data_IF_145835588551
#
_entry.id   IF_145835588551
#
_cell.length_a   1.000
_cell.length_b   1.000
_cell.length_c   1.000
_cell.angle_alpha   90.00
_cell.angle_beta   90.00
_cell.angle_gamma   90.00
#
_symmetry.space_group_name_H-M   'P 1'
#
loop_
_entity.id
_entity.type
_entity.pdbx_description
1 polymer ?
#
# COMPACT_ATOMS: atom_id res chain seq x y z
N UNK A 1 -31.58 38.44 -20.46
CA UNK A 1 -30.52 38.50 -20.88
C UNK A 1 -29.84 38.15 -19.73
N UNK A 2 -29.79 36.78 -18.94
CA UNK A 2 -28.97 35.80 -19.66
C UNK A 2 -27.24 35.71 -18.82
N UNK A 3 -26.89 35.56 -17.88
CA UNK A 3 -26.11 34.24 -17.53
C UNK A 3 -24.99 34.42 -17.82
N UNK A 4 -24.41 34.31 -16.46
CA UNK A 4 -22.70 33.52 -16.63
C UNK A 4 -22.59 32.72 -15.12
N UNK A 5 -22.99 31.43 -15.66
CA UNK A 5 -22.84 30.51 -14.31
C UNK A 5 -21.15 30.08 -14.47
N UNK A 6 -20.40 30.32 -13.32
CA UNK A 6 -20.59 28.82 -12.48
C UNK A 6 -19.69 29.23 -11.22
N UNK A 7 -19.51 28.76 -10.29
CA UNK A 7 -19.07 28.72 -8.74
C UNK A 7 -17.74 27.90 -8.59
N UNK A 8 -16.53 28.51 -8.16
CA UNK A 8 -15.58 28.15 -8.10
C UNK A 8 -15.75 26.81 -6.96
N UNK A 9 -15.37 25.86 -7.11
CA UNK A 9 -15.15 24.82 -6.27
C UNK A 9 -14.35 24.58 -5.06
N UNK A 10 -14.42 25.32 -3.87
CA UNK A 10 -13.01 24.96 -2.25
C UNK A 10 -12.24 23.68 -3.10
N UNK A 11 -10.83 24.12 -2.91
CA UNK A 11 -9.97 22.84 -2.53
C UNK A 11 -10.54 21.82 -1.52
N UNK A 12 -11.97 22.05 -1.03
CA UNK A 12 -12.10 20.81 0.36
C UNK A 12 -12.82 20.08 -0.63
N UNK A 13 -13.77 20.41 -1.97
CA UNK A 13 -14.12 20.07 -2.97
C UNK A 13 -13.63 19.14 -3.75
N UNK A 14 -12.58 19.72 -4.10
CA UNK A 14 -11.24 18.84 -4.51
C UNK A 14 -11.16 17.36 -3.90
N UNK A 15 -10.49 17.52 -2.76
CA UNK A 15 -10.92 17.13 -1.63
C UNK A 15 -11.32 15.65 -1.96
N UNK A 16 -12.59 16.18 -2.14
CA UNK A 16 -13.90 14.98 -1.95
C UNK A 16 -14.18 14.16 -2.67
N UNK A 17 -13.40 14.85 -4.45
CA UNK A 17 -12.92 13.55 -5.60
C UNK A 17 -12.04 12.72 -5.42
N UNK A 18 -10.68 13.25 -5.36
CA UNK A 18 -9.58 12.35 -5.02
C UNK A 18 -9.47 11.57 -3.77
N UNK A 19 -10.67 11.38 -2.79
CA UNK A 19 -10.24 10.52 -1.89
C UNK A 19 -10.99 9.13 -1.70
N UNK A 20 -11.16 8.59 -3.19
CA UNK A 20 -11.96 7.44 -3.24
C UNK A 20 -11.16 5.94 -3.13
N UNK A 21 -9.68 6.30 -2.63
CA UNK A 21 -8.74 5.23 -2.26
C UNK A 21 -8.58 4.95 -0.64
N UNK A 22 -8.32 6.03 0.05
CA UNK A 22 -8.52 5.82 1.62
C UNK A 22 -9.29 6.76 2.26
N UNK A 23 -9.82 6.52 3.37
CA UNK A 23 -10.97 5.57 3.93
C UNK A 23 -11.84 6.00 4.43
N UNK A 24 -12.53 6.73 3.53
CA UNK A 24 -14.05 7.29 3.46
C UNK A 24 -15.21 6.35 4.46
N UNK A 25 -15.21 4.69 4.45
CA UNK A 25 -15.82 3.73 4.82
C UNK A 25 -15.73 4.11 6.65
N UNK A 26 -14.85 4.97 7.19
CA UNK A 26 -14.76 4.92 8.78
C UNK A 26 -15.45 6.13 9.28
N UNK A 27 -15.93 6.68 8.70
CA UNK A 27 -15.81 8.55 8.87
C UNK A 27 -17.15 8.86 8.82
N UNK A 28 -18.30 9.25 9.68
CA UNK A 28 -19.61 9.62 9.50
C UNK A 28 -19.83 11.05 9.42
N UNK A 29 -19.36 11.40 7.77
CA UNK A 29 -19.46 12.46 7.19
C UNK A 29 -20.54 13.56 7.68
N UNK A 30 -21.68 13.71 7.59
CA UNK A 30 -22.57 14.75 8.75
C UNK A 30 -21.93 15.04 9.70
N UNK A 31 -21.04 14.31 10.86
CA UNK A 31 -20.77 14.56 12.13
C UNK A 31 -19.71 15.30 11.91
N UNK A 32 -18.58 14.51 10.98
CA UNK A 32 -17.34 15.24 10.67
C UNK A 32 -17.88 17.09 10.45
N UNK A 33 -18.71 17.75 9.48
CA UNK A 33 -18.88 18.56 8.70
C UNK A 33 -19.83 19.47 10.03
N UNK A 34 -20.36 18.81 10.85
CA UNK A 34 -21.34 19.45 12.12
C UNK A 34 -19.51 19.94 12.77
N UNK A 35 -18.86 19.10 13.28
CA UNK A 35 -17.51 19.17 14.49
C UNK A 35 -17.17 20.53 14.07
N UNK A 36 -16.74 20.89 12.52
CA UNK A 36 -15.97 21.73 12.13
C UNK A 36 -16.54 23.40 12.09
N UNK A 37 -18.10 23.27 12.73
CA UNK A 37 -18.59 24.54 12.95
C UNK A 37 -18.42 25.35 14.65
N UNK A 38 -17.66 24.37 15.47
CA UNK A 38 -17.66 24.42 17.24
C UNK A 38 -16.56 24.58 17.29
N UNK A 39 -16.15 24.97 18.55
CA UNK A 39 -14.53 24.18 18.62
C UNK A 39 -14.77 23.03 19.02
N UNK A 40 -13.59 22.03 18.66
CA UNK A 40 -13.04 20.79 18.76
C UNK A 40 -12.31 20.61 20.22
N UNK A 41 -13.05 19.13 20.53
CA UNK A 41 -12.14 18.77 21.71
C UNK A 41 -11.06 17.85 21.02
N UNK A 42 -9.85 17.53 22.05
CA UNK A 42 -8.62 17.09 21.44
C UNK A 42 -8.66 15.97 20.53
N UNK A 43 -9.68 14.78 20.90
CA UNK A 43 -9.82 13.87 20.14
C UNK A 43 -10.70 14.46 18.54
N UNK A 44 -11.19 15.39 18.48
CA UNK A 44 -11.51 16.06 17.36
C UNK A 44 -10.34 16.17 16.73
N UNK A 45 -9.87 17.54 16.82
CA UNK A 45 -8.64 17.62 16.77
C UNK A 45 -7.58 16.84 15.99
N UNK A 46 -7.16 15.93 16.79
CA UNK A 46 -6.44 14.42 16.57
C UNK A 46 -6.94 13.97 15.15
N UNK A 47 -8.74 13.50 15.37
CA UNK A 47 -8.91 12.85 14.13
C UNK A 47 -8.75 13.97 12.54
N UNK A 48 -8.70 15.50 13.03
CA UNK A 48 -8.95 16.38 11.62
C UNK A 48 -7.24 16.20 11.32
N UNK A 49 -6.29 16.59 12.21
CA UNK A 49 -4.98 16.70 11.84
C UNK A 49 -4.26 15.66 10.86
N UNK A 50 -4.63 14.63 11.91
CA UNK A 50 -4.73 13.20 10.87
C UNK A 50 -5.11 12.88 9.64
N UNK A 51 -6.32 13.43 9.73
CA UNK A 51 -7.14 13.13 8.01
C UNK A 51 -6.72 14.01 7.19
N UNK A 52 -5.91 15.49 7.64
CA UNK A 52 -5.13 15.87 6.69
C UNK A 52 -3.63 16.21 6.59
N UNK A 53 -3.15 14.82 7.33
CA UNK A 53 -2.16 14.43 7.08
C UNK A 53 -1.93 13.49 6.22
N UNK A 54 -2.98 12.40 6.02
CA UNK A 54 -2.93 11.29 5.07
C UNK A 54 -3.52 11.96 3.75
N UNK A 55 -4.36 12.69 3.80
CA UNK A 55 -4.53 13.25 2.55
C UNK A 55 -3.69 14.14 1.47
N UNK A 56 -3.16 15.02 2.63
CA UNK A 56 -1.92 15.48 2.08
C UNK A 56 -0.41 14.41 1.48
N UNK A 57 -0.34 13.46 2.56
CA UNK A 57 0.77 12.66 2.22
C UNK A 57 0.49 11.99 0.81
N UNK A 58 -0.80 11.67 0.35
CA UNK A 58 -1.04 10.83 -1.22
C UNK A 58 -1.35 12.36 -1.85
N UNK A 59 -1.33 13.16 -1.68
CA UNK A 59 -1.16 14.38 -2.49
C UNK A 59 -0.02 14.82 -3.21
N UNK A 60 1.25 14.08 -2.10
CA UNK A 60 2.54 14.21 -2.75
C UNK A 60 3.05 14.06 -4.03
N UNK A 61 4.06 15.10 -4.46
CA UNK A 61 4.22 15.13 -6.20
C UNK A 61 3.27 15.55 -6.69
N UNK A 62 1.80 16.30 -6.00
CA UNK A 62 0.88 17.01 -7.12
C UNK A 62 1.24 18.12 -7.35
N UNK A 63 0.66 19.39 -7.91
CA UNK A 63 1.16 20.68 -7.74
C UNK A 63 0.01 21.23 -6.65
N UNK A 64 0.71 22.27 -5.69
CA UNK A 64 -0.27 22.64 -4.39
C UNK A 64 -0.32 24.25 -5.15
N UNK A 65 -1.97 24.01 -4.95
CA UNK A 65 -2.41 25.43 -5.74
C UNK A 65 -2.73 26.33 -4.72
N UNK A 66 -3.04 25.72 -3.47
CA UNK A 66 -3.30 26.05 -1.86
C UNK A 66 -2.18 27.75 -1.68
N UNK A 67 -2.41 28.43 -0.95
CA UNK A 67 -1.05 29.33 -0.01
C UNK A 67 -0.94 28.85 0.80
N UNK A 68 0.56 28.65 1.45
CA UNK A 68 1.24 28.09 2.24
C UNK A 68 2.25 26.87 2.53
N UNK A 69 1.96 25.77 1.90
CA UNK A 69 3.38 25.02 2.67
C UNK A 69 3.68 24.87 0.94
N UNK A 70 5.47 25.01 0.32
CA UNK A 70 5.76 24.77 -0.85
C UNK A 70 5.64 22.99 -1.29
N UNK A 71 4.94 22.68 -0.65
CA UNK A 71 4.86 20.90 -1.29
C UNK A 71 3.47 19.94 -0.31
N UNK A 72 2.74 19.01 -0.80
CA UNK A 72 2.03 18.68 -0.31
C UNK A 72 2.62 17.58 0.73
N UNK A 73 4.46 17.40 0.50
CA UNK A 73 4.64 16.44 1.40
C UNK A 73 4.65 16.71 3.03
N UNK A 74 5.34 18.40 2.48
CA UNK A 74 5.91 19.53 3.89
C UNK A 74 4.54 19.56 4.77
N UNK A 75 3.01 19.47 4.01
CA UNK A 75 1.55 19.68 4.59
C UNK A 75 1.14 18.77 5.38
N UNK A 76 1.17 17.65 4.87
CA UNK A 76 1.73 15.97 5.87
C UNK A 76 2.56 16.28 7.17
N UNK A 77 3.78 16.65 6.94
CA UNK A 77 4.75 16.27 7.45
C UNK A 77 4.11 17.53 8.79
N UNK A 78 3.63 18.90 8.55
CA UNK A 78 3.19 19.54 9.52
C UNK A 78 2.08 18.76 10.22
N UNK A 79 1.14 18.33 9.75
CA UNK A 79 -0.30 17.82 9.88
C UNK A 79 0.02 16.55 11.16
N UNK A 80 0.98 15.73 10.39
CA UNK A 80 1.53 15.23 11.33
C UNK A 80 1.90 15.82 12.69
N UNK A 81 3.01 16.47 13.03
CA UNK A 81 3.75 17.16 13.94
C UNK A 81 3.13 17.67 14.46
N UNK A 82 1.68 18.86 14.34
CA UNK A 82 0.51 19.12 15.10
C UNK A 82 -0.47 18.23 15.60
N UNK A 83 -1.20 16.99 14.87
CA UNK A 83 -1.48 15.85 15.57
C UNK A 83 -0.84 15.20 16.97
N UNK A 84 0.77 14.71 16.83
CA UNK A 84 1.37 14.69 18.25
C UNK A 84 1.69 15.33 18.90
N UNK A 85 1.60 16.45 18.67
CA UNK A 85 1.54 18.01 19.78
C UNK A 85 0.34 17.76 20.55
N UNK A 86 -1.10 17.91 19.92
CA UNK A 86 -2.37 17.47 20.26
C UNK A 86 -1.88 16.43 20.89
N UNK A 87 -1.89 15.03 20.88
CA UNK A 87 -1.69 14.27 21.72
C UNK A 87 -1.17 14.14 23.31
N UNK A 88 -0.17 15.31 23.28
CA UNK A 88 0.92 15.41 24.05
C UNK A 88 -0.03 16.75 25.17
N UNK A 89 -1.11 16.66 24.92
CA UNK A 89 -2.21 18.19 25.17
C UNK A 89 -3.01 17.51 26.37
N UNK A 90 -3.34 16.29 26.13
CA UNK A 90 -4.28 15.44 27.03
C UNK A 90 -3.62 13.80 27.10
N UNK A 91 -4.19 13.49 28.28
CA UNK A 91 -4.28 11.34 28.19
C UNK A 91 -4.99 11.09 26.86
N UNK A 92 -4.18 10.84 25.93
CA UNK A 92 -4.47 10.19 24.98
C UNK A 92 -4.51 8.83 24.65
N UNK A 93 -3.74 8.28 25.62
CA UNK A 93 -3.69 6.78 25.71
C UNK A 93 -4.98 6.03 26.59
N UNK A 94 -5.68 6.94 27.55
CA UNK A 94 -7.03 6.30 28.42
C UNK A 94 -8.01 7.28 27.17
N UNK A 95 -7.90 7.67 25.93
CA UNK A 95 -9.24 8.28 24.80
C UNK A 95 -9.46 6.63 24.16
N UNK A 96 -10.51 6.47 24.72
CA UNK A 96 -11.67 5.29 24.08
C UNK A 96 -12.81 5.96 23.05
N UNK A 97 -12.35 6.97 22.73
CA UNK A 97 -12.98 7.41 21.52
C UNK A 97 -12.83 6.75 19.86
N UNK A 98 -13.70 6.64 19.35
CA UNK A 98 -13.11 5.70 17.97
C UNK A 98 -12.59 6.85 17.14
N UNK A 99 -12.50 8.12 17.48
CA UNK A 99 -11.72 9.20 16.97
C UNK A 99 -10.12 8.62 17.23
N UNK A 100 -9.78 8.70 17.98
CA UNK A 100 -8.69 8.31 18.59
C UNK A 100 -7.96 6.95 17.80
N UNK A 101 -8.75 6.13 17.68
CA UNK A 101 -8.29 4.40 16.76
C UNK A 101 -7.99 5.02 15.46
N UNK A 102 -9.03 5.32 14.71
CA UNK A 102 -9.06 5.84 13.48
C UNK A 102 -8.40 7.12 12.81
N UNK A 103 -7.47 8.10 14.08
CA UNK A 103 -6.57 8.64 13.71
C UNK A 103 -5.02 8.11 13.95
N UNK A 104 -4.82 7.11 15.03
CA UNK A 104 -3.75 6.58 14.94
C UNK A 104 -3.81 5.67 13.67
N UNK A 105 -4.42 5.44 13.10
CA UNK A 105 -4.72 4.61 11.39
C UNK A 105 -4.07 5.30 10.62
N UNK A 106 -4.60 6.84 10.91
CA UNK A 106 -4.14 7.91 9.38
C UNK A 106 -2.75 8.14 10.28
N UNK A 107 -2.16 8.29 11.46
CA UNK A 107 -0.79 8.62 11.64
C UNK A 107 0.09 7.35 10.71
N UNK A 108 -0.29 6.22 11.22
CA UNK A 108 0.60 5.25 10.52
C UNK A 108 0.69 5.26 9.42
N UNK A 109 -0.67 5.34 8.47
CA UNK A 109 -0.71 5.25 6.63
C UNK A 109 -0.24 6.90 6.29
N UNK A 110 0.11 7.59 7.00
CA UNK A 110 1.14 8.97 6.57
C UNK A 110 1.83 8.42 6.43
N UNK A 111 2.58 8.30 7.76
CA UNK A 111 4.24 7.46 7.67
C UNK A 111 4.05 6.31 6.60
N UNK A 112 3.48 5.54 6.17
CA UNK A 112 3.65 4.65 5.49
C UNK A 112 4.31 5.12 3.71
N UNK A 113 3.49 6.22 3.44
CA UNK A 113 3.05 7.05 2.43
C UNK A 113 4.74 7.80 2.32
N UNK A 114 5.10 8.04 3.77
CA UNK A 114 6.36 9.10 3.77
C UNK A 114 7.87 7.73 3.57
N UNK A 115 6.94 7.12 3.50
CA UNK A 115 8.39 5.73 3.42
C UNK A 115 9.24 5.61 4.76
N UNK A 116 8.38 5.90 6.21
CA UNK A 116 8.78 5.55 7.75
C UNK A 116 8.33 4.61 7.78
N UNK A 117 8.58 3.11 7.25
CA UNK A 117 8.22 2.20 8.03
C UNK A 117 7.94 1.58 9.36
N UNK A 118 9.13 1.60 9.78
CA UNK A 118 9.07 1.60 11.63
C UNK A 118 7.73 2.32 12.36
N UNK A 119 7.56 3.77 11.70
CA UNK A 119 6.74 4.71 12.69
C UNK A 119 5.33 4.04 11.92
N UNK A 120 5.14 3.73 10.66
CA UNK A 120 3.89 3.61 10.04
C UNK A 120 3.58 2.16 11.03
N UNK A 121 4.14 1.23 10.66
CA UNK A 121 4.03 -0.28 12.14
C UNK A 121 4.02 0.10 13.35
N UNK A 122 4.59 0.97 14.05
CA UNK A 122 3.99 1.57 15.74
C UNK A 122 2.88 1.95 15.47
N UNK A 123 2.36 2.98 14.76
CA UNK A 123 0.97 3.41 14.79
C UNK A 123 -0.04 2.94 14.02
N UNK A 124 -0.31 1.71 13.12
CA UNK A 124 -0.65 0.41 13.18
C UNK A 124 -1.00 -0.36 14.62
N UNK A 125 -0.32 -0.73 15.07
CA UNK A 125 -0.28 -1.65 16.25
C UNK A 125 -0.40 -0.72 17.88
N UNK A 126 -0.49 0.25 17.60
CA UNK A 126 -1.45 1.75 18.42
C UNK A 126 -2.78 1.36 18.44
N UNK A 127 -3.09 1.29 17.17
CA UNK A 127 -4.46 1.79 16.25
C UNK A 127 -5.40 0.25 16.37
N UNK A 128 -4.54 -0.89 16.65
CA UNK A 128 -5.01 -1.90 16.83
C UNK A 128 -5.57 -2.16 18.37
N UNK A 129 -4.26 -1.67 18.67
CA UNK A 129 -4.58 -2.07 20.48
C UNK A 129 -6.14 -1.23 21.29
N UNK A 130 -5.99 0.00 20.43
CA UNK A 130 -7.27 0.74 21.20
C UNK A 130 -8.35 0.08 21.15
N UNK A 131 -8.78 -0.24 19.31
CA UNK A 131 -9.58 -0.82 18.80
C UNK A 131 -9.86 -1.95 19.43
N UNK A 132 -9.03 -2.82 20.34
CA UNK A 132 -9.19 -3.92 20.72
C UNK A 132 -9.76 -3.40 22.43
N UNK A 133 -9.60 -2.09 22.92
CA UNK A 133 -9.97 -1.85 24.13
C UNK A 133 -11.06 -1.25 24.26
N UNK A 134 -11.49 -0.51 23.10
CA UNK A 134 -12.67 -0.34 22.84
C UNK A 134 -14.14 -1.39 22.21
N UNK A 135 -13.28 -2.68 21.81
CA UNK A 135 -13.88 -4.09 21.94
C UNK A 135 -14.31 -4.03 20.84
N UNK A 136 -14.08 -3.25 19.36
CA UNK A 136 -14.17 -3.79 17.77
C UNK A 136 -14.57 -4.53 17.52
N UNK A 137 -13.78 -5.97 18.00
CA UNK A 137 -13.78 -7.13 17.94
C UNK A 137 -14.97 -8.27 18.00
N UNK A 138 -15.52 -7.21 19.23
CA UNK A 138 -16.81 -8.19 19.70
C UNK A 138 -18.32 -8.09 19.37
N UNK A 139 -18.63 -8.75 18.78
CA UNK A 139 -20.23 -8.87 18.23
C UNK A 139 -21.21 -8.16 19.22
N UNK A 140 -20.92 -8.26 20.53
CA UNK A 140 -21.84 -7.69 21.70
C UNK A 140 -21.67 -6.48 21.83
N UNK A 141 -20.71 -5.64 21.46
CA UNK A 141 -20.14 -4.55 21.54
C UNK A 141 -21.19 -3.49 20.61
N UNK A 142 -21.16 -3.92 19.54
CA UNK A 142 -22.62 -3.48 18.89
C UNK A 142 -23.83 -3.63 19.13
N UNK A 143 -24.39 -4.17 20.34
CA UNK A 143 -26.10 -3.92 20.17
C UNK A 143 -26.16 -3.02 20.86
N UNK A 144 -27.48 -2.34 20.49
CA UNK A 144 -28.07 -0.94 21.26
C UNK A 144 -26.74 0.29 20.46
N UNK A 145 -26.15 0.44 19.84
CA UNK A 145 -25.50 1.17 18.91
C UNK A 145 -26.68 2.01 18.42
N UNK A 146 -26.59 3.30 17.84
CA UNK A 146 -26.61 4.19 16.48
C UNK A 146 -26.26 3.83 15.45
N UNK A 147 -26.89 3.27 14.11
CA UNK A 147 -26.45 2.79 12.86
C UNK A 147 -25.17 3.05 12.64
N UNK A 148 -25.22 4.81 12.58
CA UNK A 148 -24.04 5.14 11.70
C UNK A 148 -22.63 5.13 12.57
N UNK A 149 -22.72 5.36 13.85
CA UNK A 149 -22.00 4.75 14.81
C UNK A 149 -21.26 3.16 14.67
N UNK A 150 -22.44 2.62 14.41
CA UNK A 150 -22.50 1.33 14.71
C UNK A 150 -21.26 0.23 12.74
N UNK A 151 -21.78 1.13 12.16
CA UNK A 151 -21.40 1.01 10.91
C UNK A 151 -19.93 1.44 10.78
N UNK A 152 -19.43 2.70 11.63
CA UNK A 152 -18.30 3.39 11.94
C UNK A 152 -17.09 2.55 12.29
N UNK A 153 -17.54 1.91 13.28
CA UNK A 153 -16.77 0.44 14.36
C UNK A 153 -16.96 -0.47 13.08
N UNK A 154 -17.47 -0.83 12.39
CA UNK A 154 -17.68 -2.12 11.77
C UNK A 154 -16.27 -2.16 10.89
N UNK A 155 -16.63 -1.01 10.25
CA UNK A 155 -15.71 -0.73 8.90
C UNK A 155 -14.38 -0.29 9.61
N UNK A 156 -13.95 0.39 10.74
CA UNK A 156 -13.07 0.36 11.02
C UNK A 156 -12.30 -0.38 11.83
N UNK A 157 -12.73 -1.49 12.27
CA UNK A 157 -12.70 -2.57 12.48
C UNK A 157 -11.94 -3.62 11.28
N UNK A 158 -12.47 -3.52 10.21
CA UNK A 158 -12.54 -4.22 9.32
C UNK A 158 -11.21 -3.71 8.20
N UNK A 159 -11.11 -2.41 8.43
CA UNK A 159 -10.13 -1.78 7.49
C UNK A 159 -8.56 -1.96 7.96
N UNK A 160 -8.74 -1.60 9.70
CA UNK A 160 -7.32 -2.31 10.36
C UNK A 160 -7.27 -4.26 10.18
N UNK A 161 -8.33 -5.00 9.66
CA UNK A 161 -7.79 -6.10 9.60
C UNK A 161 -7.14 -6.36 8.31
N UNK A 162 -7.78 -5.62 7.23
CA UNK A 162 -6.97 -5.74 5.93
C UNK A 162 -5.77 -5.29 5.88
N UNK A 163 -5.21 -4.13 6.64
CA UNK A 163 -4.12 -3.61 7.28
C UNK A 163 -3.24 -4.21 7.28
N UNK A 164 -3.59 -4.90 8.71
CA UNK A 164 -2.86 -5.90 9.29
C UNK A 164 -2.11 -7.16 8.84
N UNK A 165 -3.00 -7.57 7.26
CA UNK A 165 -2.76 -8.40 7.32
C UNK A 165 -1.68 -8.23 5.81
N UNK A 166 -2.20 -6.77 5.30
CA UNK A 166 -0.96 -6.35 4.24
C UNK A 166 0.35 -6.38 4.66
N UNK A 167 0.58 -5.82 6.31
CA UNK A 167 1.49 -5.75 6.72
C UNK A 167 2.19 -7.39 7.14
N UNK A 168 1.46 -8.14 7.55
CA UNK A 168 2.00 -9.42 7.86
C UNK A 168 2.47 -9.81 6.18
N UNK A 169 2.36 -9.80 5.86
CA UNK A 169 2.45 -10.50 4.11
C UNK A 169 3.62 -9.41 3.64
N UNK A 170 3.46 -8.06 4.06
CA UNK A 170 4.67 -7.35 2.96
C UNK A 170 6.06 -7.35 3.71
N UNK A 171 5.90 -7.36 5.45
CA UNK A 171 6.93 -7.13 5.98
C UNK A 171 7.32 -7.83 7.63
N UNK A 172 6.62 -9.11 7.05
CA UNK A 172 6.87 -10.40 7.94
C UNK A 172 6.69 -9.71 9.56
N UNK A 173 5.04 -9.16 9.54
CA UNK A 173 4.35 -8.67 10.84
C UNK A 173 3.69 -9.95 11.36
N UNK A 174 3.83 -9.99 12.67
CA UNK A 174 2.84 -11.20 13.00
C UNK A 174 1.17 -10.31 13.11
N UNK A 175 0.13 -11.23 13.12
CA UNK A 175 -1.17 -10.77 13.30
C UNK A 175 -1.68 -10.76 14.87
N UNK A 176 -2.16 -10.21 14.92
CA UNK A 176 -2.73 -9.79 16.50
C UNK A 176 -4.72 -9.49 16.80
N UNK A 177 -5.22 -9.76 15.42
CA UNK A 177 -7.20 -9.72 15.41
C UNK A 177 -6.68 -11.08 15.20
N UNK A 178 -7.18 -11.87 16.21
CA UNK A 178 -7.63 -13.24 16.32
C UNK A 178 -9.11 -13.38 16.16
N UNK A 179 -9.72 -12.28 16.62
CA UNK A 179 -11.35 -12.46 16.46
C UNK A 179 -12.26 -11.22 15.21
N UNK A 180 -12.98 -11.59 14.66
CA UNK A 180 -13.78 -10.60 13.67
C UNK A 180 -15.38 -10.37 14.14
N UNK A 181 -15.79 -9.53 14.22
CA UNK A 181 -16.99 -9.21 14.58
C UNK A 181 -17.88 -9.35 13.27
N UNK A 182 -19.25 -9.29 12.62
CA UNK A 182 -19.52 -9.43 11.70
C UNK A 182 -19.50 -8.43 10.38
N UNK A 183 -19.18 -8.82 9.44
CA UNK A 183 -19.39 -7.64 8.21
C UNK A 183 -20.37 -6.68 8.21
N UNK A 184 -20.27 -5.75 7.89
CA UNK A 184 -20.81 -4.51 7.63
C UNK A 184 -21.69 -4.79 6.85
N UNK A 185 -23.10 -4.65 6.60
CA UNK A 185 -24.37 -5.37 6.07
C UNK A 185 -24.78 -3.86 5.20
N UNK A 186 -24.41 -2.88 5.55
CA UNK A 186 -25.47 -1.50 5.69
C UNK A 186 -24.65 -0.64 4.87
N UNK A 187 -24.89 0.90 4.44
CA UNK A 187 -24.44 1.36 3.65
C UNK A 187 -25.05 2.89 4.72
N UNK A 188 -24.26 4.18 4.62
CA UNK A 188 -24.85 5.34 5.34
C UNK A 188 -25.46 6.02 3.38
N UNK A 189 -26.78 6.61 4.05
CA UNK A 189 -27.75 7.17 3.16
C UNK A 189 -27.10 8.30 2.40
N UNK A 190 -25.58 8.22 1.94
CA UNK A 190 -24.71 9.76 1.15
C UNK A 190 -23.78 8.55 0.36
N UNK A 191 -23.95 7.56 0.74
CA UNK A 191 -22.85 6.69 -0.32
C UNK A 191 -23.52 6.05 -1.33
N UNK A 192 -22.49 5.97 -2.49
CA UNK A 192 -23.01 4.88 -3.42
C UNK A 192 -22.93 3.97 -3.34
N UNK A 193 -23.85 2.34 -3.42
CA UNK A 193 -23.49 0.93 -3.53
C UNK A 193 -22.28 0.53 -3.39
N UNK A 194 -21.63 1.17 -4.51
CA UNK A 194 -20.29 0.69 -5.22
C UNK A 194 -19.25 0.85 -3.72
N UNK A 195 -19.40 1.78 -2.77
CA UNK A 195 -18.76 2.06 -1.81
C UNK A 195 -18.24 0.78 -1.37
N UNK A 196 -19.81 0.55 -0.77
CA UNK A 196 -19.61 -0.77 0.36
C UNK A 196 -19.73 -2.29 -0.91
N UNK A 197 -20.01 -1.98 -1.69
CA UNK A 197 -19.35 -3.27 -2.74
C UNK A 197 -17.83 -3.66 -2.87
N UNK A 198 -17.32 -2.47 -3.09
CA UNK A 198 -15.54 -1.93 -2.67
C UNK A 198 -15.12 -2.97 -2.27
N UNK A 199 -15.72 -2.26 -0.94
CA UNK A 199 -14.68 -2.84 0.66
C UNK A 199 -14.95 -4.06 0.87
N UNK A 200 -16.24 -4.50 0.78
CA UNK A 200 -16.49 -6.05 0.76
C UNK A 200 -15.72 -7.42 0.30
N UNK A 201 -15.29 -6.75 -1.23
CA UNK A 201 -14.41 -7.13 -2.16
C UNK A 201 -13.07 -7.15 -1.55
N UNK A 202 -12.34 -6.03 -0.95
CA UNK A 202 -11.18 -5.99 -0.24
C UNK A 202 -10.90 -6.80 0.91
N UNK A 203 -12.39 -6.64 1.63
CA UNK A 203 -12.20 -7.46 3.14
C UNK A 203 -12.63 -9.26 2.88
N UNK A 204 -13.18 -9.87 1.81
CA UNK A 204 -12.94 -10.73 1.44
C UNK A 204 -11.65 -11.51 0.62
N UNK A 205 -11.24 -10.50 0.07
CA UNK A 205 -9.96 -11.20 -0.79
C UNK A 205 -8.46 -11.27 0.48
N UNK A 206 -8.16 -10.50 1.64
CA UNK A 206 -7.59 -10.62 1.98
C UNK A 206 -8.31 -11.66 3.53
N UNK A 207 -9.34 -12.16 3.46
CA UNK A 207 -10.08 -13.10 4.42
C UNK A 207 -9.48 -14.07 4.01
N UNK A 208 -9.92 -14.82 2.47
CA UNK A 208 -8.81 -15.78 2.23
C UNK A 208 -7.78 -16.21 2.89
N UNK A 209 -7.00 -14.98 2.73
CA UNK A 209 -5.01 -15.34 3.68
C UNK A 209 -5.23 -15.08 5.13
N UNK A 210 -6.12 -16.57 5.75
CA UNK A 210 -6.43 -16.86 7.37
C UNK A 210 -4.95 -16.91 7.90
N UNK A 211 -5.09 -17.25 9.16
CA UNK A 211 -3.92 -16.92 9.97
C UNK A 211 -3.00 -17.89 9.68
N UNK A 212 -3.56 -18.98 9.27
CA UNK A 212 -2.74 -20.34 8.91
C UNK A 212 -1.97 -19.95 7.99
N UNK A 213 -2.43 -19.71 7.23
CA UNK A 213 -1.65 -19.19 5.55
C UNK A 213 -0.26 -18.05 6.31
N UNK A 214 -0.85 -17.36 7.16
CA UNK A 214 0.15 -16.08 7.23
C UNK A 214 1.27 -16.66 8.29
N UNK A 215 0.93 -17.91 9.06
CA UNK A 215 1.81 -18.64 9.97
C UNK A 215 2.59 -19.26 8.89
N UNK A 216 2.30 -19.97 7.94
CA UNK A 216 3.36 -20.84 6.97
C UNK A 216 3.87 -19.32 6.18
N UNK A 217 3.72 -18.10 5.57
CA UNK A 217 3.91 -17.45 5.17
C UNK A 217 5.06 -16.84 5.81
N UNK A 218 5.05 -16.85 7.16
CA UNK A 218 6.21 -16.53 8.11
C UNK A 218 7.03 -17.43 8.30
N UNK A 219 6.88 -18.68 8.12
CA UNK A 219 7.94 -19.63 8.40
C UNK A 219 7.53 -19.73 10.59
N UNK A 220 6.72 -19.28 10.35
CA UNK A 220 6.12 -19.77 11.87
C UNK A 220 5.64 -21.30 12.29
N UNK A 221 4.92 -21.61 11.36
CA UNK A 221 4.56 -22.91 11.24
C UNK A 221 4.93 -24.36 10.16
N UNK A 222 5.30 -25.49 10.89
CA UNK A 222 5.91 -26.56 9.88
C UNK A 222 4.53 -27.41 9.15
N UNK A 223 3.34 -26.72 9.46
CA UNK A 223 2.40 -27.33 8.75
C UNK A 223 2.56 -27.77 7.45
N UNK A 224 1.93 -28.76 7.03
CA UNK A 224 2.72 -29.33 6.05
C UNK A 224 1.12 -28.90 4.89
N UNK A 225 1.57 -27.73 3.83
CA UNK A 225 0.61 -27.20 2.68
C UNK A 225 0.57 -28.66 1.61
N UNK A 226 -0.77 -28.29 1.01
CA UNK A 226 -0.62 -28.93 0.30
C UNK A 226 -1.00 -28.30 -1.65
N UNK A 227 -0.37 -28.84 -2.69
CA UNK A 227 -1.21 -28.50 -3.62
C UNK A 227 -2.99 -27.67 -3.93
N UNK A 228 -3.07 -29.06 -3.63
CA UNK A 228 -4.36 -29.04 -3.67
C UNK A 228 -5.41 -27.77 -2.93
N UNK A 229 -4.71 -27.22 -1.76
CA UNK A 229 -4.89 -26.13 -1.28
C UNK A 229 -4.78 -25.17 -1.46
N UNK A 230 -3.27 -24.71 -1.99
CA UNK A 230 -3.09 -23.35 -2.67
C UNK A 230 -3.48 -23.55 -4.16
N UNK A 231 -4.17 -24.62 -4.95
CA UNK A 231 -4.76 -24.33 -6.18
C UNK A 231 -6.32 -24.03 -5.80
N UNK A 232 -6.88 -24.63 -4.74
CA UNK A 232 -7.84 -23.90 -4.67
C UNK A 232 -7.79 -22.40 -4.11
N UNK A 233 -7.35 -21.98 -3.37
CA UNK A 233 -6.66 -20.84 -2.83
C UNK A 233 -6.49 -19.69 -4.33
N UNK A 234 -5.72 -20.02 -5.18
CA UNK A 234 -5.47 -19.85 -6.52
C UNK A 234 -6.94 -19.26 -7.51
N UNK A 235 -7.80 -20.44 -7.21
CA UNK A 235 -8.81 -20.08 -8.26
C UNK A 235 -9.58 -19.51 -7.09
N UNK A 236 -9.96 -19.34 -6.19
CA UNK A 236 -10.72 -18.50 -5.55
C UNK A 236 -10.15 -17.20 -5.76
N UNK A 237 -8.87 -16.38 -5.53
CA UNK A 237 -8.43 -15.25 -5.71
C UNK A 237 -8.83 -15.16 -7.28
N UNK A 238 -8.60 -15.83 -8.04
CA UNK A 238 -9.12 -15.51 -9.94
C UNK A 238 -10.49 -15.68 -10.09
N UNK A 239 -11.71 -16.15 -9.41
CA UNK A 239 -13.15 -15.79 -9.76
C UNK A 239 -12.83 -14.47 -10.12
N UNK A 240 -13.99 -13.80 -10.98
CA UNK A 240 -13.88 -13.02 -11.50
C UNK A 240 -15.32 -12.52 -10.55
N UNK A 241 -15.44 -11.76 -9.42
CA UNK A 241 -16.39 -11.38 -9.05
C UNK A 241 -17.09 -10.79 -9.33
N UNK A 242 -18.48 -11.20 -10.22
CA UNK A 242 -19.45 -10.71 -11.23
C UNK A 242 -20.19 -9.72 -10.25
N UNK A 243 -20.55 -8.86 -9.52
CA UNK A 243 -21.36 -8.21 -8.97
C UNK A 243 -22.08 -7.63 -9.91
N UNK A 244 -23.29 -7.81 -9.57
CA UNK A 244 -24.38 -7.01 -10.63
C UNK A 244 -24.44 -5.19 -10.11
N UNK A 245 -23.38 -4.92 -9.48
CA UNK A 245 -23.08 -3.58 -9.00
C UNK A 245 -21.94 -3.01 -9.83
N UNK A 246 -22.10 -1.71 -10.60
CA UNK A 246 -20.54 -1.74 -11.61
C UNK A 246 -19.70 -1.15 -10.52
N UNK A 247 -18.40 -1.65 -10.52
CA UNK A 247 -17.53 -0.84 -9.57
C UNK A 247 -17.18 0.46 -10.48
N UNK A 248 -16.69 1.52 -9.50
CA UNK A 248 -16.07 1.98 -10.30
C UNK A 248 -14.58 2.51 -10.75
N UNK A 249 -13.93 2.90 -10.96
CA UNK A 249 -12.66 2.41 -12.14
C UNK A 249 -11.45 2.74 -10.71
N UNK A 250 -11.85 3.83 -9.81
CA UNK A 250 -10.78 3.91 -8.95
C UNK A 250 -10.70 2.60 -8.01
N UNK A 251 -12.43 1.83 -7.37
CA UNK A 251 -12.29 0.64 -6.71
C UNK A 251 -11.81 -0.82 -7.90
N UNK A 252 -11.83 -0.90 -8.91
CA UNK A 252 -11.67 -1.63 -10.05
C UNK A 252 -9.99 -1.89 -9.68
N UNK A 253 -9.18 -0.50 -9.69
CA UNK A 253 -7.93 -1.15 -9.47
C UNK A 253 -7.44 -1.30 -8.30
N UNK A 254 -8.10 -0.94 -7.17
CA UNK A 254 -7.65 -1.16 -5.95
C UNK A 254 -7.60 -2.70 -6.01
N UNK A 255 -8.83 -2.94 -6.17
CA UNK A 255 -9.87 -4.82 -6.13
C UNK A 255 -8.70 -5.28 -7.52
N UNK A 256 -8.53 -5.31 -8.48
CA UNK A 256 -7.76 -6.08 -9.02
C UNK A 256 -6.39 -6.24 -9.43
N UNK A 257 -5.75 -5.02 -8.79
CA UNK A 257 -3.76 -4.74 -8.67
C UNK A 257 -3.65 -5.87 -7.40
N UNK A 258 -4.57 -5.63 -6.65
CA UNK A 258 -4.65 -6.54 -4.83
C UNK A 258 -4.57 -8.17 -5.12
N UNK A 259 -5.98 -8.19 -5.99
CA UNK A 259 -6.24 -9.35 -6.29
C UNK A 259 -4.75 -10.07 -7.54
N UNK A 260 -4.63 -9.45 -8.26
CA UNK A 260 -3.26 -10.14 -8.73
C UNK A 260 -1.51 -10.28 -7.33
N UNK A 261 -2.07 -9.45 -7.28
CA UNK A 261 -0.85 -9.48 -6.00
C UNK A 261 -0.91 -10.61 -4.88
N UNK A 262 -1.98 -10.57 -3.92
CA UNK A 262 -2.48 -12.05 -4.11
C UNK A 262 -2.21 -13.30 -4.11
N UNK A 263 -2.95 -13.35 -5.40
CA UNK A 263 -2.05 -14.36 -6.53
C UNK A 263 -0.49 -14.41 -6.50
N UNK A 264 0.07 -13.60 -6.63
CA UNK A 264 1.22 -13.74 -6.14
C UNK A 264 1.92 -14.16 -5.10
N UNK A 265 1.52 -13.35 -4.06
CA UNK A 265 2.00 -14.27 -2.65
C UNK A 265 1.71 -16.24 -2.52
N UNK A 266 0.45 -16.12 -3.15
CA UNK A 266 0.06 -17.37 -2.72
C UNK A 266 1.39 -18.62 -3.55
N UNK A 267 1.16 -18.13 -4.68
CA UNK A 267 2.39 -18.58 -5.37
C UNK A 267 4.05 -18.83 -4.89
N UNK A 268 4.42 -17.60 -4.46
CA UNK A 268 5.29 -17.30 -3.47
C UNK A 268 5.71 -18.00 -2.30
N UNK A 269 4.52 -18.48 -1.45
CA UNK A 269 4.20 -19.16 -0.75
C UNK A 269 4.53 -20.64 -1.19
N UNK A 270 3.93 -21.56 -2.73
CA UNK A 270 3.85 -22.55 -2.72
C UNK A 270 5.18 -22.71 -3.25
N UNK A 271 6.15 -21.72 -3.57
CA UNK A 271 7.82 -21.76 -3.92
C UNK A 271 8.76 -21.96 -2.68
N UNK A 272 7.88 -21.44 -1.86
CA UNK A 272 9.13 -21.51 -0.38
C UNK A 272 8.82 -22.69 0.50
N UNK A 273 7.28 -23.63 0.37
CA UNK A 273 7.23 -24.88 0.77
C UNK A 273 7.72 -26.13 -0.30
N UNK A 274 8.40 -25.71 -1.24
CA UNK A 274 8.70 -26.80 -2.69
C UNK A 274 7.32 -27.36 -3.44
N UNK A 275 6.25 -26.71 -3.67
CA UNK A 275 4.98 -27.31 -4.37
C UNK A 275 4.97 -26.97 -5.70
N UNK A 276 6.21 -26.45 -6.08
CA UNK A 276 6.11 -25.99 -7.69
C UNK A 276 6.76 -27.14 -8.34
N UNK A 277 6.65 -27.53 -9.84
CA UNK A 277 6.71 -28.36 -10.93
C UNK A 277 6.59 -27.49 -11.67
N UNK A 278 7.29 -27.71 -13.19
CA UNK A 278 7.52 -27.39 -14.10
C UNK A 278 6.72 -28.13 -15.07
N UNK A 279 5.85 -28.85 -14.72
CA UNK A 279 5.22 -30.10 -15.65
C UNK A 279 3.82 -30.21 -14.37
N UNK A 280 3.71 -29.60 -13.28
CA UNK A 280 2.36 -29.18 -12.70
C UNK A 280 1.12 -29.11 -13.70
N UNK A 281 -0.25 -29.56 -13.74
CA UNK A 281 -1.25 -29.64 -14.31
C UNK A 281 -2.15 -28.24 -14.22
N UNK A 282 -2.15 -27.77 -13.37
CA UNK A 282 -2.23 -26.31 -13.09
C UNK A 282 -1.24 -25.45 -13.28
N UNK A 283 -1.56 -24.43 -14.09
CA UNK A 283 -0.56 -23.90 -14.33
C UNK A 283 -0.10 -22.62 -12.69
N UNK A 284 -0.94 -22.82 -12.11
CA UNK A 284 -0.45 -21.54 -10.80
C UNK A 284 0.34 -22.45 -9.33
N UNK A 285 0.79 -23.94 -10.06
CA UNK A 285 1.76 -24.64 -9.63
C UNK A 285 3.00 -24.78 -10.01
N UNK A 286 3.27 -23.57 -11.12
CA UNK A 286 4.78 -24.04 -12.50
C UNK A 286 5.74 -22.77 -11.79
N UNK A 287 6.41 -22.64 -11.83
CA UNK A 287 7.86 -22.02 -12.14
C UNK A 287 7.28 -20.49 -13.01
N UNK A 288 6.34 -20.86 -14.21
CA UNK A 288 6.15 -19.55 -14.82
C UNK A 288 5.17 -18.86 -14.56
N UNK A 289 3.99 -19.36 -13.52
CA UNK A 289 2.85 -18.19 -12.69
C UNK A 289 2.83 -17.20 -12.85
N UNK A 290 4.06 -16.34 -12.40
CA UNK A 290 4.21 -15.01 -12.21
C UNK A 290 4.19 -14.20 -13.89
N UNK A 291 4.57 -15.02 -14.65
CA UNK A 291 4.30 -14.07 -16.18
C UNK A 291 2.82 -13.95 -16.25
N UNK A 292 2.06 -15.15 -15.99
CA UNK A 292 0.65 -14.66 -16.32
C UNK A 292 0.43 -13.91 -14.93
N UNK A 293 0.46 -13.52 -14.11
CA UNK A 293 -0.31 -12.89 -13.21
C UNK A 293 0.55 -10.92 -13.91
N UNK A 294 1.64 -11.52 -14.15
CA UNK A 294 2.04 -10.10 -14.73
C UNK A 294 1.52 -9.62 -16.31
N UNK A 295 1.46 -9.91 -16.40
CA UNK A 295 0.18 -10.28 -18.06
C UNK A 295 -1.23 -9.78 -17.19
N UNK A 296 -1.65 -10.15 -16.56
CA UNK A 296 -2.98 -10.23 -16.21
C UNK A 296 -3.35 -8.68 -15.44
N UNK A 297 -2.33 -8.43 -14.88
CA UNK A 297 -1.71 -7.07 -14.13
C UNK A 297 -1.56 -6.10 -15.41
N UNK A 298 -1.16 -6.42 -16.26
CA UNK A 298 -0.97 -5.12 -17.46
C UNK A 298 -2.55 -5.08 -18.00
N UNK A 299 -3.25 -6.02 -17.98
CA UNK A 299 -4.63 -6.48 -18.64
C UNK A 299 -5.72 -5.34 -17.78
N UNK A 300 -5.38 -5.65 -16.35
CA UNK A 300 -6.27 -4.15 -15.51
C UNK A 300 -5.52 -3.05 -15.99
N UNK A 301 -4.44 -2.58 -15.53
CA UNK A 301 -3.82 -1.53 -15.85
C UNK A 301 -4.03 -0.58 -17.19
N UNK A 302 -3.75 -1.53 -18.59
CA UNK A 302 -3.83 -1.01 -19.42
C UNK A 302 -5.54 -0.54 -19.85
N UNK A 303 -6.50 -0.83 -18.79
CA UNK A 303 -8.20 -0.97 -19.43
C UNK A 303 -8.15 0.41 -17.95
N UNK A 304 -7.32 0.85 -17.21
CA UNK A 304 -8.04 1.97 -16.57
C UNK A 304 -7.20 3.09 -16.34
N UNK A 305 -8.26 4.51 -16.23
CA UNK A 305 -7.18 5.75 -16.34
C UNK A 305 -6.47 5.64 -15.56
N UNK A 306 -4.92 6.52 -15.30
CA UNK A 306 -4.08 6.56 -14.53
C UNK A 306 -3.98 7.01 -13.48
N UNK A 307 -4.80 7.85 -13.27
CA UNK A 307 -5.24 8.93 -12.21
C UNK A 307 -6.41 7.84 -11.06
N UNK A 308 -7.07 6.81 -11.68
CA UNK A 308 -7.66 5.56 -10.95
C UNK A 308 -6.65 4.47 -9.39
N UNK A 309 -5.35 4.75 -10.29
CA UNK A 309 -4.59 4.08 -9.70
C UNK A 309 -3.54 4.95 -8.70
N UNK A 310 -3.42 6.25 -9.43
CA UNK A 310 -2.63 7.06 -8.35
C UNK A 310 -3.04 7.19 -7.17
N UNK A 311 -4.32 7.57 -7.25
CA UNK A 311 -5.44 7.93 -6.05
C UNK A 311 -5.03 7.22 -4.98
N UNK A 312 -4.15 5.88 -4.81
CA UNK A 312 -4.23 5.07 -3.76
C UNK A 312 -2.93 5.12 -3.22
N UNK A 313 -1.77 5.75 -3.63
CA UNK A 313 -1.01 6.27 -2.98
C UNK A 313 0.03 5.26 -3.41
N UNK A 314 0.95 4.84 -2.33
CA UNK A 314 2.22 4.17 -2.26
C UNK A 314 1.87 2.13 -2.46
N UNK A 315 0.81 2.18 -1.26
CA UNK A 315 0.40 0.68 -1.57
C UNK A 315 0.18 0.33 -2.64
N UNK A 316 -0.26 0.76 -3.89
CA UNK A 316 -0.66 -0.11 -4.65
C UNK A 316 0.54 -0.12 -6.07
N UNK A 317 1.15 1.05 -5.48
CA UNK A 317 2.65 1.01 -6.76
C UNK A 317 3.60 0.14 -5.78
N UNK A 318 3.69 -0.55 -4.69
CA UNK A 318 4.33 -1.42 -4.18
C UNK A 318 3.80 -2.98 -4.32
N UNK A 319 2.49 -3.18 -4.75
CA UNK A 319 1.97 -4.11 -5.56
C UNK A 319 2.13 -4.60 -7.16
N UNK A 320 2.30 -3.62 -7.19
CA UNK A 320 2.73 -3.51 -8.95
C UNK A 320 4.35 -3.81 -8.98
N UNK A 321 5.04 -2.91 -7.82
CA UNK A 321 6.47 -3.81 -8.08
C UNK A 321 6.67 -4.80 -7.94
N UNK A 322 6.32 -5.32 -6.81
CA UNK A 322 6.57 -7.26 -6.15
C UNK A 322 5.98 -8.00 -7.55
N UNK A 323 4.87 -7.58 -8.16
CA UNK A 323 4.75 -8.36 -9.63
C UNK A 323 5.79 -8.09 -11.07
N UNK A 324 6.32 -6.94 -10.92
CA UNK A 324 7.30 -6.98 -11.68
C UNK A 324 8.23 -7.35 -11.53
N UNK A 325 8.50 -7.05 -10.42
CA UNK A 325 10.14 -7.78 -9.64
C UNK A 325 10.20 -9.46 -10.00
N UNK A 326 9.44 -10.27 -9.72
CA UNK A 326 8.87 -11.63 -9.61
C UNK A 326 8.89 -11.65 -11.05
N UNK A 327 7.83 -10.70 -11.89
CA UNK A 327 8.21 -11.35 -13.46
C UNK A 327 9.75 -10.96 -13.84
N UNK A 328 10.28 -10.57 -13.75
CA UNK A 328 11.78 -10.00 -13.74
C UNK A 328 12.56 -11.40 -13.56
N UNK A 329 12.67 -11.51 -12.24
CA UNK A 329 13.21 -12.56 -12.31
C UNK A 329 12.72 -13.92 -12.95
N UNK A 330 11.55 -14.49 -13.01
CA UNK A 330 11.77 -15.30 -13.40
C UNK A 330 11.74 -15.52 -15.42
N UNK A 331 11.93 -14.16 -15.66
CA UNK A 331 12.20 -13.73 -17.25
C UNK A 331 13.53 -14.25 -17.05
N UNK A 332 14.79 -13.79 -16.13
CA UNK A 332 16.12 -13.84 -15.90
C UNK A 332 16.28 -15.25 -16.04
N UNK A 333 15.46 -15.98 -14.90
CA UNK A 333 16.04 -17.41 -14.84
C UNK A 333 15.29 -18.10 -16.35
N UNK A 334 14.59 -18.18 -17.03
CA UNK A 334 14.10 -18.48 -18.60
C UNK A 334 15.19 -18.15 -19.59
N UNK A 335 15.86 -17.29 -19.33
CA UNK A 335 16.91 -16.78 -20.50
C UNK A 335 15.82 -16.40 -22.07
N UNK A 336 16.84 -17.14 -23.21
CA UNK A 336 15.97 -16.74 -24.33
C UNK A 336 15.18 -17.63 -24.71
N UNK A 337 14.66 -18.72 -23.31
CA UNK A 337 13.25 -19.57 -23.82
C UNK A 337 11.82 -19.35 -23.66
N UNK A 338 11.63 -17.95 -23.26
CA UNK A 338 10.73 -17.20 -23.15
C UNK A 338 9.53 -17.23 -24.58
N UNK A 339 8.33 -18.07 -24.26
CA UNK A 339 7.10 -18.17 -25.37
C UNK A 339 6.90 -16.25 -25.38
N UNK A 340 6.87 -15.99 -26.38
CA UNK A 340 6.59 -14.67 -26.35
C UNK A 340 5.02 -14.43 -26.71
N UNK A 341 4.66 -15.33 -27.07
CA UNK A 341 3.33 -15.73 -27.37
C UNK A 341 1.92 -16.09 -26.53
N UNK A 342 2.70 -16.37 -25.25
CA UNK A 342 1.14 -17.38 -24.24
C UNK A 342 0.25 -16.54 -24.08
N UNK A 343 0.16 -15.31 -23.74
CA UNK A 343 -1.14 -14.81 -23.32
C UNK A 343 -1.59 -13.90 -23.69
N UNK A 344 -1.40 -14.07 -25.41
CA UNK A 344 -2.17 -13.49 -26.33
C UNK A 344 -2.58 -11.41 -26.07
N UNK A 345 -1.35 -11.12 -24.81
CA UNK A 345 -1.07 -9.66 -24.81
C UNK A 345 -0.30 -9.04 -25.84
N UNK A 346 0.02 -8.13 -26.83
CA UNK A 346 1.06 -7.68 -27.62
C UNK A 346 2.04 -7.07 -26.87
N UNK A 347 1.29 -5.87 -25.82
CA UNK A 347 2.73 -5.52 -25.22
C UNK A 347 3.24 -6.13 -23.76
N UNK A 348 4.54 -5.48 -23.67
CA UNK A 348 5.36 -5.79 -22.79
C UNK A 348 5.12 -5.72 -21.35
N UNK A 349 4.87 -6.58 -20.30
CA UNK A 349 4.20 -5.85 -19.03
C UNK A 349 5.55 -4.82 -18.20
N UNK A 350 6.95 -5.32 -18.59
CA UNK A 350 7.71 -4.69 -18.04
C UNK A 350 8.04 -3.01 -18.51
N UNK A 351 7.45 -2.02 -19.60
CA UNK A 351 7.35 -1.09 -20.32
C UNK A 351 6.45 -0.31 -19.45
N UNK A 352 5.08 -1.03 -19.25
CA UNK A 352 3.90 -0.68 -18.93
C UNK A 352 4.32 -0.41 -17.18
N UNK A 353 4.56 -1.80 -16.10
CA UNK A 353 4.94 -1.09 -14.76
C UNK A 353 5.74 -0.30 -14.61
N UNK A 354 6.96 -0.05 -15.69
CA UNK A 354 8.19 1.36 -14.77
C UNK A 354 7.29 2.35 -15.48
N UNK A 355 6.14 2.82 -16.60
CA UNK A 355 5.51 3.73 -16.68
C UNK A 355 4.39 4.19 -15.38
N UNK A 356 4.04 3.39 -15.31
CA UNK A 356 3.06 3.49 -14.41
C UNK A 356 3.51 3.74 -12.36
N UNK A 357 5.10 2.85 -12.06
CA UNK A 357 5.36 3.19 -11.59
C UNK A 357 5.99 4.74 -11.32
N UNK A 358 6.20 5.49 -12.46
CA UNK A 358 7.17 6.21 -12.63
C UNK A 358 5.92 7.59 -12.85
N UNK A 359 4.79 7.61 -12.51
CA UNK A 359 3.75 8.60 -12.38
C UNK A 359 3.85 9.27 -11.27
N UNK A 360 4.07 9.01 -9.99
CA UNK A 360 4.61 9.98 -8.96
C UNK A 360 6.31 9.95 -8.55
N UNK A 361 7.00 11.17 -8.26
CA UNK A 361 8.38 11.21 -7.97
C UNK A 361 8.67 9.99 -6.72
N UNK A 362 7.93 9.76 -5.59
CA UNK A 362 8.08 9.01 -4.79
C UNK A 362 7.76 7.58 -5.29
N UNK A 363 7.21 7.33 -6.18
CA UNK A 363 7.36 5.80 -6.65
C UNK A 363 8.20 5.39 -7.81
N UNK A 364 8.27 6.43 -8.22
CA UNK A 364 9.65 6.43 -9.24
C UNK A 364 10.54 6.03 -8.60
N UNK A 365 11.21 7.15 -7.22
CA UNK A 365 12.56 6.89 -6.53
C UNK A 365 12.18 5.32 -5.88
N UNK A 366 10.89 4.94 -5.63
CA UNK A 366 11.44 3.61 -4.37
C UNK A 366 11.04 2.76 -5.46
N UNK A 367 10.49 2.90 -6.15
CA UNK A 367 10.00 1.33 -7.28
C UNK A 367 10.61 1.23 -8.59
N UNK A 368 10.10 2.10 -9.42
CA UNK A 368 10.85 2.57 -11.17
C UNK A 368 12.17 2.01 -11.16
N UNK A 369 13.16 3.30 -10.24
CA UNK A 369 14.28 2.98 -10.59
C UNK A 369 14.84 1.53 -10.27
N UNK A 370 14.42 0.86 -8.98
CA UNK A 370 14.77 -0.74 -8.41
C UNK A 370 14.46 -1.23 -9.55
N UNK A 371 13.43 -1.50 -10.66
CA UNK A 371 13.22 -2.22 -11.45
C UNK A 371 13.80 -2.05 -12.50
N UNK A 372 14.05 -0.49 -13.14
CA UNK A 372 14.91 -0.40 -14.21
C UNK A 372 16.79 -0.77 -13.57
N UNK A 373 17.24 -1.14 -12.19
CA UNK A 373 18.55 -1.16 -12.40
C UNK A 373 18.54 -2.66 -12.55
N UNK A 374 17.57 -3.38 -12.01
CA UNK A 374 17.62 -5.03 -12.05
C UNK A 374 17.61 -5.42 -13.12
N UNK A 375 17.03 -4.73 -14.30
CA UNK A 375 17.46 -5.23 -15.39
C UNK A 375 18.62 -5.42 -16.07
N UNK A 376 19.29 -3.68 -15.74
CA UNK A 376 20.53 -3.49 -16.46
C UNK A 376 21.76 -4.62 -15.89
N UNK A 377 21.25 -5.27 -15.02
CA UNK A 377 22.40 -6.08 -14.14
C UNK A 377 22.63 -7.33 -15.06
N UNK A 378 21.84 -7.61 -16.19
CA UNK A 378 21.96 -8.71 -16.71
C UNK A 378 21.43 -8.79 -18.02
N UNK A 379 22.90 -8.82 -19.12
CA UNK A 379 22.68 -9.02 -20.57
C UNK A 379 21.56 -9.35 -21.45
N UNK A 380 21.17 -10.52 -21.15
CA UNK A 380 20.27 -11.03 -21.41
C UNK A 380 19.01 -10.51 -21.80
N UNK A 381 18.79 -9.52 -21.02
CA UNK A 381 17.11 -8.99 -20.78
C UNK A 381 17.32 -7.31 -21.07
N UNK A 382 18.50 -6.65 -21.31
CA UNK A 382 18.78 -5.40 -21.70
C UNK A 382 17.85 -4.97 -23.13
N UNK A 383 17.15 -5.92 -23.85
CA UNK A 383 16.64 -5.06 -24.64
C UNK A 383 15.40 -4.58 -24.14
N UNK A 384 14.79 -4.84 -23.62
CA UNK A 384 13.74 -4.24 -22.49
C UNK A 384 14.05 -3.09 -22.27
N UNK A 385 15.05 -2.65 -21.56
CA UNK A 385 15.81 -1.04 -20.93
C UNK A 385 16.06 -0.19 -22.30
N UNK A 386 16.18 -0.55 -23.34
CA UNK A 386 17.23 0.28 -24.17
C UNK A 386 15.85 1.47 -24.66
N UNK A 387 14.87 1.26 -24.59
CA UNK A 387 13.87 2.62 -25.27
C UNK A 387 13.31 3.13 -23.81
N UNK A 388 13.38 2.89 -22.45
CA UNK A 388 12.70 3.37 -21.43
C UNK A 388 14.07 4.58 -20.52
N UNK A 389 15.28 4.23 -20.78
CA UNK A 389 16.34 4.50 -19.82
C UNK A 389 16.65 6.57 -20.62
N UNK A 390 16.15 6.46 -22.01
CA UNK A 390 16.34 7.55 -22.83
C UNK A 390 15.28 8.57 -22.42
N UNK A 391 13.53 7.86 -21.88
CA UNK A 391 12.67 8.71 -22.12
C UNK A 391 12.32 9.42 -20.81
N UNK A 392 12.82 8.54 -19.65
CA UNK A 392 12.94 8.61 -18.39
C UNK A 392 13.82 10.27 -17.93
N UNK A 393 14.79 9.70 -18.94
CA UNK A 393 15.78 10.80 -18.28
C UNK A 393 15.53 12.49 -19.05
N UNK A 394 14.91 12.34 -19.98
CA UNK A 394 14.80 13.35 -20.86
C UNK A 394 13.87 14.87 -20.11
N UNK A 395 12.56 14.09 -19.58
CA UNK A 395 11.86 14.86 -18.78
C UNK A 395 12.19 15.48 -17.62
N UNK A 396 13.06 15.73 -16.93
CA UNK A 396 13.74 16.31 -15.66
C UNK A 396 15.09 17.25 -15.65
N UNK A 397 15.05 18.03 -16.25
CA UNK A 397 16.28 19.56 -16.10
C UNK A 397 15.71 20.87 -16.49
N UNK A 398 15.42 21.89 -15.87
CA UNK A 398 15.54 23.00 -16.29
C UNK A 398 17.63 22.62 -15.78
N UNK A 399 17.79 23.57 -16.89
CA UNK A 399 19.48 23.24 -16.93
C UNK A 399 19.97 24.28 -15.53
N UNK A 400 21.37 23.37 -15.37
CA UNK A 400 22.44 24.05 -14.46
C UNK A 400 23.87 23.15 -14.92
N UNK A 401 25.16 23.80 -15.41
CA UNK A 401 26.12 23.13 -15.57
C UNK A 401 26.71 23.10 -14.43
N UNK A 402 26.88 21.56 -13.94
CA UNK A 402 28.14 21.13 -12.77
C UNK A 402 27.94 19.86 -12.85
N UNK A 403 29.45 19.58 -13.38
CA UNK A 403 29.90 18.44 -13.23
C UNK A 403 30.18 18.11 -11.68
N UNK A 404 29.16 16.32 -11.51
CA UNK A 404 29.64 15.30 -10.51
C UNK A 404 29.92 14.15 -11.17
N UNK A 405 30.73 13.47 -10.82
CA UNK A 405 31.34 12.36 -10.93
C UNK A 405 30.17 11.23 -10.17
N UNK A 406 29.80 10.38 -11.25
CA UNK A 406 29.26 8.95 -11.33
C UNK A 406 30.15 7.96 -10.43
N UNK A 407 29.85 7.73 -9.28
CA UNK A 407 30.66 6.00 -8.56
C UNK A 407 29.33 5.37 -8.07
N UNK A 408 29.84 4.02 -9.02
CA UNK A 408 28.37 3.66 -9.07
C UNK A 408 29.17 2.48 -7.77
N UNK A 409 28.02 2.32 -6.78
CA UNK A 409 28.74 1.07 -5.66
C UNK A 409 28.62 -0.50 -5.58
N UNK A 410 29.34 -1.32 -5.72
CA UNK A 410 29.47 -2.22 -6.16
C UNK A 410 28.86 -3.24 -5.07
N UNK A 411 27.49 -3.74 -5.27
CA UNK A 411 27.15 -4.70 -4.41
C UNK A 411 27.58 -6.77 -4.24
N UNK A 412 28.00 -7.06 -3.77
CA UNK A 412 29.08 -8.93 -3.63
C UNK A 412 27.56 -9.81 -3.46
N UNK A 413 28.00 -10.90 -3.81
CA UNK A 413 27.12 -11.74 -4.06
C UNK A 413 26.05 -12.13 -2.79
N UNK A 414 24.87 -11.46 -2.50
CA UNK A 414 23.80 -12.35 -1.63
C UNK A 414 23.34 -13.13 -1.97
N UNK A 415 22.33 -13.94 -1.37
CA UNK A 415 21.64 -14.89 -2.07
C UNK A 415 20.31 -14.13 -1.43
N UNK A 416 19.27 -13.80 -2.97
CA UNK A 416 17.79 -12.60 -2.12
C UNK A 416 17.37 -13.36 -1.34
N UNK A 417 16.58 -13.70 -0.03
CA UNK A 417 15.34 -14.62 0.25
C UNK A 417 14.77 -13.30 0.48
N UNK A 418 13.01 -13.62 -0.41
CA UNK A 418 12.23 -12.64 -1.12
C UNK A 418 11.32 -12.03 0.55
N UNK A 419 11.88 -10.65 0.37
CA UNK A 419 10.84 -9.62 0.46
C UNK A 419 12.23 -8.40 0.38
N UNK A 420 11.76 -7.54 -0.86
CA UNK A 420 12.68 -6.44 -1.36
C UNK A 420 11.86 -5.07 -0.97
N UNK A 421 12.08 -4.74 0.22
CA UNK A 421 12.73 -3.62 0.48
C UNK A 421 13.58 -3.34 1.91
N UNK A 422 14.78 -3.90 1.75
CA UNK A 422 15.74 -3.86 2.79
C UNK A 422 15.99 -2.48 3.34
N UNK A 423 15.31 -2.28 4.30
CA UNK A 423 15.62 -1.12 5.47
C UNK A 423 16.85 -0.51 5.39
N UNK A 424 17.28 0.95 4.65
CA UNK A 424 18.12 1.62 4.05
C UNK A 424 18.67 1.59 5.65
N UNK A 425 19.57 1.25 6.09
CA UNK A 425 20.51 2.06 7.13
C UNK A 425 20.59 3.10 7.07
N UNK A 426 19.68 4.13 7.56
CA UNK A 426 20.83 5.58 7.85
C UNK A 426 22.10 5.23 8.35
N UNK A 427 23.16 5.28 7.79
CA UNK A 427 24.30 5.19 8.63
C UNK A 427 24.33 6.80 9.51
N UNK A 428 24.20 6.30 10.34
CA UNK A 428 24.61 7.55 12.06
C UNK A 428 26.10 6.89 12.58
N UNK A 429 26.62 6.03 12.11
CA UNK A 429 27.95 6.06 12.72
C UNK A 429 29.04 6.39 11.74
N UNK A 430 29.22 8.29 11.39
CA UNK A 430 30.59 8.34 11.56
C UNK A 430 30.66 9.84 12.64
N UNK A 431 31.03 9.61 13.61
CA UNK A 431 31.36 10.11 14.58
C UNK A 431 32.62 9.42 14.41
N UNK A 432 34.15 10.56 14.34
CA UNK A 432 35.38 10.67 14.71
C UNK A 432 36.02 9.80 15.79
N UNK A 433 36.43 9.01 14.91
CA UNK A 433 37.94 8.01 15.70
C UNK A 433 39.32 9.27 15.52
N UNK A 434 39.53 9.84 15.71
CA UNK A 434 40.51 9.95 15.94
C UNK A 434 41.39 10.72 17.70
N UNK A 435 41.88 10.66 18.03
CA UNK A 435 42.74 11.13 19.34
C UNK A 435 42.15 10.60 20.35
N UNK A 436 41.88 10.21 21.10
CA UNK A 436 42.39 9.48 22.45
C UNK A 436 43.79 8.44 22.86
N UNK A 437 45.17 8.96 23.33
CA UNK A 437 46.28 7.95 23.64
C UNK A 437 45.67 8.15 25.40
N UNK A 438 45.98 6.94 25.57
CA UNK A 438 45.95 6.80 26.97
C UNK A 438 47.52 6.41 27.60
N UNK A 439 47.80 7.16 28.83
CA UNK A 439 48.80 6.43 29.22
C UNK A 439 48.96 5.36 30.06
N UNK A 440 49.25 4.13 29.77
CA UNK A 440 49.66 2.82 30.75
C UNK A 440 50.55 3.54 31.85
N UNK A 441 49.84 2.92 33.16
CA UNK A 441 50.08 3.07 34.39
C UNK A 441 50.01 1.58 35.30
N UNK A 442 50.83 0.47 35.23
CA UNK A 442 50.50 -0.31 36.04
C UNK A 442 51.82 -0.45 37.14
N UNK A 443 52.01 -0.38 38.14
CA UNK A 443 53.43 -0.57 39.04
C UNK A 443 54.86 0.26 38.81
#
# INVERSE_FOLDING_TARGET
MAELSKPSQSPVTQAQVQVGAVPEPALHMPTLKESINRPLQMHEKNLIYSLCAITSTHMSGKNILAPGPPSWEIAGRFFLDECIMVRQGYDFVDDRSLSAVISSYFVSTAFFELNQSRKSWYYLREAMTMAQDIGLHEEFKYSGLHPAEELCRRRTFWILYVTERSFAILRHKPLTLSKTPALPSTLHDYEAPEIHSGFMHLVHSYHLLDSNFVDSWNEASDAPVSTLTYTALQQQLNISNSSHVSLTAIQKADILVTQQWLRLIVWQSSMRQGLLSSGAADESMTFRYPLKIAHSLLSVISSLPITSIEVHGMGIFEKIFEIGNSMVDIMQAYGSQIPHEVYGICQDPFDMFVRTLSQTPNSQRQYANLLLAKVAEKPEIQRFSHTLTKVLSIDNMPHSNGSISNTIPHVGEQQWVGSIVGEIKANEDAVSKEDMEKPTITQ
#
